data_IF_784143654199
#
_entry.id   IF_784143654199
#
_cell.length_a   1.000
_cell.length_b   1.000
_cell.length_c   1.000
_cell.angle_alpha   90.00
_cell.angle_beta   90.00
_cell.angle_gamma   90.00
#
_symmetry.space_group_name_H-M   'P 1'
#
loop_
_entity.id
_entity.type
_entity.pdbx_description
1 polymer ?
#
# COMPACT_ATOMS: atom_id res chain seq x y z
N UNK A 1 26.04 -58.58 -11.71
CA UNK A 1 27.30 -59.20 -11.64
C UNK A 1 27.97 -57.68 -12.68
N UNK A 2 29.10 -56.98 -12.59
CA UNK A 2 29.56 -56.14 -13.38
C UNK A 2 30.51 -56.77 -14.15
N UNK A 3 30.48 -56.85 -14.81
CA UNK A 3 31.90 -57.69 -16.10
C UNK A 3 32.93 -57.20 -15.66
N UNK A 4 34.19 -57.41 -15.30
CA UNK A 4 35.45 -57.06 -14.71
C UNK A 4 36.06 -56.58 -16.46
N UNK A 5 36.69 -55.49 -16.71
CA UNK A 5 37.26 -54.56 -17.30
C UNK A 5 38.65 -55.32 -17.97
N UNK A 6 39.05 -56.70 -17.45
CA UNK A 6 40.27 -57.09 -17.64
C UNK A 6 39.73 -57.94 -19.19
N UNK A 7 38.76 -58.04 -19.63
CA UNK A 7 38.43 -59.22 -20.87
C UNK A 7 38.06 -58.33 -22.01
N UNK A 8 38.03 -56.84 -22.18
CA UNK A 8 38.03 -55.91 -23.17
C UNK A 8 39.07 -55.88 -23.94
N UNK A 9 38.81 -55.79 -25.84
CA UNK A 9 40.21 -55.81 -26.20
C UNK A 9 40.54 -54.59 -25.95
N UNK A 10 41.60 -53.52 -26.68
CA UNK A 10 42.20 -52.70 -26.65
C UNK A 10 41.02 -51.78 -27.55
N UNK A 11 40.16 -52.11 -28.58
CA UNK A 11 39.60 -51.59 -29.59
C UNK A 11 37.88 -51.33 -28.44
N UNK A 12 37.69 -52.48 -27.94
CA UNK A 12 36.39 -52.61 -27.03
C UNK A 12 36.75 -51.12 -25.74
N UNK A 13 38.15 -51.20 -25.71
CA UNK A 13 38.36 -50.18 -24.12
C UNK A 13 38.44 -48.79 -24.73
N UNK A 14 38.58 -48.55 -25.88
CA UNK A 14 38.54 -47.28 -26.98
C UNK A 14 37.41 -46.47 -26.96
N UNK A 15 36.71 -47.65 -27.27
CA UNK A 15 35.00 -46.95 -27.43
C UNK A 15 34.70 -47.05 -26.39
N UNK A 16 34.73 -47.87 -25.37
CA UNK A 16 34.07 -46.77 -23.71
C UNK A 16 34.75 -46.03 -23.74
N UNK A 17 35.93 -45.55 -23.07
CA UNK A 17 36.03 -44.30 -22.96
C UNK A 17 35.58 -43.16 -24.46
N UNK A 18 35.62 -43.62 -25.51
CA UNK A 18 34.75 -42.69 -26.25
C UNK A 18 33.37 -41.98 -25.66
N UNK A 19 32.77 -43.60 -25.53
CA UNK A 19 31.30 -43.26 -24.78
C UNK A 19 30.96 -42.18 -23.42
N UNK A 20 32.31 -42.26 -22.56
CA UNK A 20 32.14 -42.13 -21.44
C UNK A 20 32.60 -40.27 -21.76
N UNK A 21 33.68 -40.03 -22.50
CA UNK A 21 34.40 -38.48 -22.83
C UNK A 21 32.70 -38.29 -23.35
N UNK A 22 31.99 -38.67 -24.21
CA UNK A 22 30.84 -37.80 -25.08
C UNK A 22 29.41 -37.73 -24.11
N UNK A 23 29.43 -38.33 -22.84
CA UNK A 23 28.52 -38.34 -21.91
C UNK A 23 28.82 -36.94 -21.02
N UNK A 24 30.63 -36.91 -20.74
CA UNK A 24 30.83 -36.15 -19.93
C UNK A 24 30.61 -34.56 -20.50
N UNK A 25 30.98 -34.77 -21.88
CA UNK A 25 31.32 -33.29 -22.25
C UNK A 25 29.41 -33.18 -22.27
N UNK A 26 28.60 -33.83 -22.61
CA UNK A 26 27.26 -33.52 -23.27
C UNK A 26 26.54 -33.01 -21.19
N UNK A 27 27.12 -33.91 -20.07
CA UNK A 27 26.48 -33.25 -18.98
C UNK A 27 27.69 -32.06 -18.73
N UNK A 28 28.91 -31.51 -18.69
CA UNK A 28 29.21 -30.19 -18.84
C UNK A 28 28.78 -29.50 -19.86
N UNK A 29 28.12 -29.71 -20.80
CA UNK A 29 27.72 -28.77 -21.73
C UNK A 29 25.78 -28.48 -21.16
N UNK A 30 25.12 -29.44 -20.92
CA UNK A 30 23.86 -29.25 -20.05
C UNK A 30 24.19 -28.62 -18.91
N UNK A 31 25.47 -28.75 -17.85
CA UNK A 31 25.71 -27.87 -16.62
C UNK A 31 25.67 -26.46 -16.77
N UNK A 32 26.31 -25.99 -18.30
CA UNK A 32 26.90 -25.11 -18.33
C UNK A 32 25.36 -24.22 -18.92
N UNK A 33 24.73 -24.72 -19.93
CA UNK A 33 23.38 -24.27 -20.40
C UNK A 33 22.63 -24.15 -19.11
N UNK A 34 22.71 -25.03 -18.14
CA UNK A 34 21.90 -24.86 -16.89
C UNK A 34 22.53 -23.38 -15.72
N UNK A 35 23.95 -23.27 -15.98
CA UNK A 35 24.26 -22.80 -15.23
C UNK A 35 24.35 -21.10 -16.17
N UNK A 36 24.26 -20.94 -17.27
CA UNK A 36 24.27 -19.68 -17.86
C UNK A 36 22.81 -19.43 -17.75
N UNK A 37 21.76 -20.28 -17.90
CA UNK A 37 20.12 -19.95 -17.30
C UNK A 37 19.96 -19.41 -16.34
N UNK A 38 20.69 -20.05 -15.07
CA UNK A 38 20.43 -19.48 -13.57
C UNK A 38 21.74 -18.12 -13.62
N UNK A 39 22.60 -17.96 -14.38
CA UNK A 39 22.99 -16.69 -14.47
C UNK A 39 22.22 -15.77 -15.51
N UNK A 40 21.21 -15.98 -16.17
CA UNK A 40 20.67 -15.13 -16.78
C UNK A 40 19.16 -14.21 -16.39
N UNK A 41 19.23 -14.83 -14.77
CA UNK A 41 18.20 -14.26 -13.69
C UNK A 41 19.02 -13.19 -13.00
N UNK A 42 19.82 -12.49 -13.57
CA UNK A 42 20.21 -11.30 -13.16
C UNK A 42 18.94 -10.15 -13.32
N UNK A 43 19.26 -10.17 -12.15
CA UNK A 43 18.00 -8.68 -12.20
C UNK A 43 17.98 -6.94 -12.67
N UNK A 44 18.77 -7.68 -14.13
CA UNK A 44 18.89 -6.26 -15.20
C UNK A 44 17.31 -5.60 -15.37
N UNK A 45 16.88 -5.41 -14.32
CA UNK A 45 15.37 -4.15 -14.57
C UNK A 45 16.04 -3.10 -15.24
N UNK A 46 15.78 -2.45 -16.41
CA UNK A 46 16.24 -0.96 -17.17
C UNK A 46 16.50 0.00 -16.07
N UNK A 47 17.38 0.86 -15.83
CA UNK A 47 17.09 2.39 -15.18
C UNK A 47 15.53 2.56 -14.96
N UNK A 48 15.01 2.47 -14.18
CA UNK A 48 13.59 3.48 -13.95
C UNK A 48 13.50 5.07 -13.41
N UNK A 49 14.26 4.74 -12.27
CA UNK A 49 14.47 6.38 -11.76
C UNK A 49 15.52 6.79 -11.91
N UNK A 50 15.79 7.83 -12.08
CA UNK A 50 16.73 8.56 -12.99
C UNK A 50 18.03 9.13 -12.33
N UNK A 51 19.09 8.64 -12.56
CA UNK A 51 20.35 8.45 -11.48
C UNK A 51 20.26 7.24 -10.50
N UNK A 52 19.33 7.18 -10.59
CA UNK A 52 19.62 5.59 -9.54
C UNK A 52 20.15 4.55 -9.75
N UNK A 53 20.85 3.72 -8.97
CA UNK A 53 21.69 2.83 -9.30
C UNK A 53 21.40 1.53 -7.82
N UNK A 54 20.92 0.56 -8.93
CA UNK A 54 20.82 -0.22 -8.07
C UNK A 54 21.10 -0.89 -6.77
N UNK A 55 20.30 -1.02 -5.73
CA UNK A 55 20.68 -1.16 -4.48
C UNK A 55 21.16 -2.74 -4.12
N UNK A 56 22.27 -3.15 -3.45
CA UNK A 56 21.86 -4.87 -3.28
C UNK A 56 21.46 -5.21 -1.91
N UNK A 57 20.58 -4.07 -1.26
CA UNK A 57 19.69 -3.98 -0.24
C UNK A 57 19.15 -4.90 -0.74
N UNK A 58 18.76 -6.17 0.43
CA UNK A 58 17.44 -6.98 0.39
C UNK A 58 16.85 -6.53 1.70
N UNK A 59 15.19 -6.38 1.04
CA UNK A 59 14.10 -6.53 2.66
C UNK A 59 14.24 -7.69 3.02
N UNK A 60 14.40 -6.98 4.60
CA UNK A 60 14.20 -8.55 5.35
C UNK A 60 12.91 -9.19 5.22
N UNK A 61 13.15 -10.58 5.42
CA UNK A 61 12.37 -11.59 5.63
C UNK A 61 11.25 -11.55 7.03
N UNK A 62 9.89 -10.64 6.87
CA UNK A 62 9.43 -10.82 7.94
C UNK A 62 9.34 -12.05 8.71
N UNK A 63 9.34 -12.11 10.22
CA UNK A 63 8.64 -12.96 11.33
C UNK A 63 6.90 -13.33 10.74
N UNK A 64 6.31 -14.25 11.06
CA UNK A 64 4.76 -14.76 10.62
C UNK A 64 4.28 -13.78 11.86
N UNK A 65 2.84 -13.27 11.34
CA UNK A 65 2.24 -12.50 12.28
C UNK A 65 1.57 -13.22 13.32
N UNK A 66 2.11 -12.95 14.33
CA UNK A 66 1.56 -13.84 15.68
C UNK A 66 -0.07 -14.40 15.91
N UNK A 67 -0.63 -15.18 15.47
CA UNK A 67 -1.57 -15.69 16.02
C UNK A 67 -2.46 -15.19 14.77
N UNK A 68 -2.27 -14.49 13.47
CA UNK A 68 -3.32 -14.19 12.60
C UNK A 68 -4.08 -14.90 11.90
N UNK A 69 -5.44 -14.54 11.99
CA UNK A 69 -6.27 -15.16 11.59
C UNK A 69 -6.84 -14.21 10.19
N UNK A 70 -7.17 -14.39 8.85
CA UNK A 70 -8.55 -14.12 8.30
C UNK A 70 -9.79 -13.96 9.46
N UNK A 71 -10.49 -14.17 9.94
CA UNK A 71 -11.45 -14.45 10.48
C UNK A 71 -11.77 -13.58 12.16
N UNK A 72 -10.63 -13.43 12.55
CA UNK A 72 -10.26 -12.96 14.08
C UNK A 72 -9.60 -12.18 14.22
N UNK A 73 -8.39 -11.40 13.50
CA UNK A 73 -7.57 -10.50 13.53
C UNK A 73 -8.67 -9.32 13.48
N UNK A 74 -8.67 -8.38 13.89
CA UNK A 74 -9.33 -7.26 14.00
C UNK A 74 -8.72 -6.03 13.08
N UNK A 75 -8.80 -5.05 12.43
CA UNK A 75 -8.28 -3.81 12.53
C UNK A 75 -7.68 -3.08 13.32
N UNK A 76 -6.36 -2.65 13.21
CA UNK A 76 -5.91 -2.06 13.89
C UNK A 76 -6.61 -0.72 14.10
N UNK A 77 -7.11 0.13 14.96
CA UNK A 77 -8.09 1.01 15.83
C UNK A 77 -7.21 2.43 15.47
N UNK A 78 -6.53 2.79 14.29
CA UNK A 78 -6.24 4.29 14.28
C UNK A 78 -7.01 5.16 14.52
N UNK A 79 -7.02 6.28 15.51
CA UNK A 79 -7.28 7.98 15.79
C UNK A 79 -6.58 8.46 15.44
N UNK A 80 -6.04 8.48 14.19
CA UNK A 80 -5.20 9.63 13.87
C UNK A 80 -5.21 11.14 14.42
N UNK A 81 -6.32 11.51 15.45
CA UNK A 81 -6.52 12.88 15.37
C UNK A 81 -5.72 13.33 17.42
N UNK A 82 -5.50 14.17 17.32
CA UNK A 82 -5.27 15.28 18.10
C UNK A 82 -5.97 16.43 19.00
N UNK A 83 -6.08 16.43 20.17
CA UNK A 83 -6.46 17.84 20.62
C UNK A 83 -5.99 18.92 19.94
N UNK A 84 -6.55 19.90 19.88
CA UNK A 84 -6.21 21.12 19.94
C UNK A 84 -5.71 21.61 21.22
N UNK A 85 -5.31 23.34 21.03
CA UNK A 85 -6.15 24.15 20.05
C UNK A 85 -5.61 24.39 18.92
N UNK A 86 -4.50 23.62 18.40
CA UNK A 86 -3.39 24.05 17.12
C UNK A 86 -3.77 22.66 16.05
N UNK A 87 -4.32 23.03 15.15
CA UNK A 87 -4.41 21.53 14.37
C UNK A 87 -2.94 21.91 13.36
N UNK A 88 -2.13 21.14 13.01
CA UNK A 88 -0.43 20.97 12.86
C UNK A 88 -0.20 20.11 11.79
N UNK A 89 -0.54 21.05 10.31
CA UNK A 89 0.01 20.33 9.01
C UNK A 89 1.05 20.53 9.03
N UNK A 90 1.60 19.09 8.88
CA UNK A 90 3.10 18.57 8.99
C UNK A 90 2.90 16.95 8.08
N UNK A 91 3.91 16.72 7.80
CA UNK A 91 4.52 15.63 6.97
C UNK A 91 3.81 14.25 7.97
N UNK A 92 4.29 14.16 9.50
CA UNK A 92 3.73 13.19 10.41
C UNK A 92 4.24 11.89 10.15
N UNK A 93 5.44 11.78 9.49
CA UNK A 93 6.10 10.78 9.01
C UNK A 93 6.97 9.94 10.38
N UNK A 94 7.28 8.87 10.46
CA UNK A 94 7.71 8.04 11.71
C UNK A 94 8.54 6.89 10.99
N UNK A 95 9.64 6.05 11.23
CA UNK A 95 10.07 4.93 10.92
C UNK A 95 9.12 3.91 11.34
N UNK A 96 8.73 2.82 10.86
CA UNK A 96 8.38 1.63 11.16
C UNK A 96 9.08 0.13 11.28
N UNK A 97 8.91 -0.61 11.98
CA UNK A 97 9.92 -1.99 11.37
C UNK A 97 8.80 -2.23 10.12
N UNK A 98 9.97 -3.47 9.09
CA UNK A 98 9.58 -3.81 7.83
C UNK A 98 8.25 -4.88 8.12
N UNK A 99 8.30 -5.58 8.75
CA UNK A 99 7.05 -6.31 9.62
C UNK A 99 5.52 -5.19 9.95
N UNK A 100 5.93 -4.46 10.02
CA UNK A 100 4.75 -3.61 10.16
C UNK A 100 4.82 -2.74 8.19
N UNK A 101 4.89 -3.19 7.26
CA UNK A 101 5.04 -2.49 6.21
C UNK A 101 3.58 -2.72 5.59
N UNK A 102 2.95 -3.93 5.34
CA UNK A 102 1.55 -4.76 4.91
C UNK A 102 0.86 -5.12 6.32
N UNK A 103 -0.24 -4.47 6.67
CA UNK A 103 -1.17 -4.54 7.73
C UNK A 103 -2.10 -5.49 6.98
N UNK A 104 -2.30 -6.36 7.35
CA UNK A 104 -4.04 -7.64 6.55
C UNK A 104 -4.70 -7.48 7.62
N UNK A 105 -5.85 -8.08 8.33
CA UNK A 105 -7.34 -8.18 8.86
C UNK A 105 -8.14 -8.81 8.27
N UNK A 106 -8.87 -9.19 9.93
CA UNK A 106 -10.29 -9.79 9.05
C UNK A 106 -11.07 -9.32 7.81
N UNK A 107 -10.97 -7.62 7.66
CA UNK A 107 -11.65 -7.36 6.64
C UNK A 107 -11.30 -7.58 5.03
N UNK A 108 -9.98 -8.05 5.14
CA UNK A 108 -9.23 -8.38 3.73
C UNK A 108 -10.42 -9.22 3.00
N UNK A 109 -11.30 -10.26 3.04
CA UNK A 109 -12.60 -10.66 1.88
C UNK A 109 -13.00 -9.17 1.23
N UNK A 110 -13.57 -8.78 2.04
CA UNK A 110 -14.49 -7.57 1.81
C UNK A 110 -13.52 -6.65 0.43
N UNK A 111 -12.28 -6.29 1.54
CA UNK A 111 -11.57 -5.31 0.50
C UNK A 111 -10.95 -5.58 -0.92
N UNK A 112 -10.83 -7.33 -0.67
CA UNK A 112 -10.15 -8.19 -2.22
C UNK A 112 -11.31 -8.07 -2.89
N UNK A 113 -12.67 -8.53 -2.46
CA UNK A 113 -13.89 -8.39 -3.58
C UNK A 113 -14.20 -6.82 -4.23
N UNK A 114 -14.22 -5.89 -3.33
CA UNK A 114 -14.45 -4.69 -3.50
C UNK A 114 -12.98 -4.35 -4.95
N UNK A 115 -11.89 -4.54 -4.37
CA UNK A 115 -10.96 -4.00 -5.30
C UNK A 115 -11.02 -5.09 -6.67
N UNK A 116 -11.25 -6.13 -6.52
CA UNK A 116 -11.30 -7.04 -7.90
C UNK A 116 -12.58 -6.35 -8.42
N UNK A 117 -14.24 -6.36 -8.16
CA UNK A 117 -14.90 -5.67 -8.79
C UNK A 117 -14.86 -4.37 -9.42
N UNK A 118 -13.38 -3.66 -8.74
CA UNK A 118 -13.44 -1.95 -9.17
C UNK A 118 -12.38 -2.82 -10.11
N UNK A 119 -11.27 -3.22 -10.33
CA UNK A 119 -10.41 -3.75 -11.53
C UNK A 119 -10.96 -4.24 -12.88
N UNK A 120 -12.15 -4.99 -12.76
CA UNK A 120 -13.37 -5.71 -13.20
C UNK A 120 -13.87 -4.59 -14.43
N UNK A 121 -14.69 -3.53 -13.50
CA UNK A 121 -15.88 -2.34 -13.69
C UNK A 121 -15.06 -1.02 -14.34
N UNK A 122 -13.98 -0.81 -13.63
CA UNK A 122 -13.28 0.48 -14.32
C UNK A 122 -11.99 0.58 -14.98
N UNK A 123 -11.02 -0.48 -15.01
CA UNK A 123 -10.02 -0.68 -15.70
C UNK A 123 -8.59 0.26 -15.08
N UNK A 124 -8.67 0.70 -16.73
CA UNK A 124 -7.31 1.57 -16.33
C UNK A 124 -7.92 3.06 -15.80
N UNK A 125 -9.15 3.70 -15.39
CA UNK A 125 -9.89 4.61 -14.37
C UNK A 125 -9.01 4.28 -13.27
N UNK A 126 -8.73 3.31 -12.77
CA UNK A 126 -8.12 3.06 -11.24
C UNK A 126 -6.96 2.04 -11.43
N UNK A 127 -6.37 1.66 -12.43
CA UNK A 127 -5.39 0.72 -12.49
C UNK A 127 -4.23 1.53 -13.89
N UNK A 128 -3.51 1.98 -13.67
CA UNK A 128 -2.33 2.20 -14.90
C UNK A 128 -0.76 1.87 -15.01
N UNK A 129 -0.19 1.78 -15.10
CA UNK A 129 1.10 1.09 -15.00
C UNK A 129 1.77 1.73 -16.77
N UNK A 130 2.81 2.92 -16.87
CA UNK A 130 3.58 3.33 -17.65
C UNK A 130 4.72 2.36 -17.85
N UNK A 131 4.99 2.19 -19.27
CA UNK A 131 5.69 1.21 -19.61
C UNK A 131 7.20 1.72 -19.14
N UNK A 132 7.67 2.64 -18.70
CA UNK A 132 9.22 2.89 -17.84
C UNK A 132 8.74 2.60 -16.39
N UNK A 133 7.83 2.59 -15.77
CA UNK A 133 7.28 2.35 -14.67
C UNK A 133 6.90 0.39 -14.25
N UNK A 134 6.99 0.07 -15.35
CA UNK A 134 6.46 -1.55 -15.77
C UNK A 134 7.42 -2.37 -14.76
N UNK A 135 8.72 -1.84 -15.32
CA UNK A 135 9.52 -2.74 -14.43
C UNK A 135 9.97 -2.37 -12.86
N UNK A 136 9.38 -1.01 -12.61
CA UNK A 136 9.02 -0.75 -10.96
C UNK A 136 7.56 -1.62 -10.38
N UNK A 137 6.80 -1.61 -10.99
CA UNK A 137 5.55 -2.62 -10.69
C UNK A 137 6.16 -3.91 -10.43
N UNK A 138 6.84 -4.89 -11.84
CA UNK A 138 7.16 -5.98 -11.31
C UNK A 138 7.91 -6.16 -10.04
N UNK A 139 9.11 -5.15 -9.99
CA UNK A 139 9.81 -5.22 -8.74
C UNK A 139 8.69 -5.28 -7.20
N UNK A 140 8.12 -4.12 -7.69
CA UNK A 140 6.87 -4.74 -6.30
C UNK A 140 6.30 -5.74 -6.32
N UNK A 141 5.66 -6.18 -6.79
CA UNK A 141 5.17 -7.74 -7.32
C UNK A 141 6.19 -8.43 -6.57
N UNK A 142 7.38 -8.72 -6.29
CA UNK A 142 8.21 -9.62 -6.34
C UNK A 142 8.86 -9.71 -5.16
N UNK A 143 8.20 -8.30 -4.42
CA UNK A 143 8.87 -7.87 -2.99
C UNK A 143 7.41 -8.19 -1.93
N UNK A 144 6.21 -8.06 -2.70
CA UNK A 144 5.02 -8.73 -2.05
C UNK A 144 5.08 -9.94 -2.06
N UNK A 145 5.21 -10.98 -3.02
CA UNK A 145 5.91 -12.28 -3.30
C UNK A 145 6.40 -13.44 -2.30
N UNK A 146 7.35 -12.05 -1.89
CA UNK A 146 8.61 -12.30 -1.30
C UNK A 146 7.94 -12.46 0.56
N UNK A 147 7.40 -11.18 0.79
CA UNK A 147 6.95 -10.89 1.87
C UNK A 147 5.61 -11.19 2.68
N UNK A 148 4.77 -11.37 1.45
CA UNK A 148 3.08 -11.82 2.04
C UNK A 148 3.13 -13.06 2.78
N UNK A 149 3.52 -14.36 1.54
CA UNK A 149 3.74 -15.81 2.44
C UNK A 149 4.90 -15.81 3.45
N UNK A 150 5.61 -15.17 3.97
CA UNK A 150 6.37 -15.01 4.87
C UNK A 150 5.39 -14.59 6.71
N UNK A 151 5.17 -12.96 5.89
CA UNK A 151 3.92 -12.91 7.15
C UNK A 151 2.71 -13.14 7.16
N UNK A 152 2.27 -13.88 6.45
CA UNK A 152 0.70 -14.00 6.27
C UNK A 152 0.71 -15.74 6.03
N UNK A 153 1.66 -16.67 6.51
CA UNK A 153 1.17 -18.13 5.94
C UNK A 153 0.22 -18.41 5.23
N UNK A 154 -0.59 -18.11 6.54
CA UNK A 154 -2.09 -18.80 6.60
C UNK A 154 -2.83 -18.44 5.08
N UNK A 155 -2.78 -17.18 5.02
CA UNK A 155 -3.30 -16.67 3.87
C UNK A 155 -2.63 -16.95 2.57
N UNK A 156 -1.65 -16.78 2.64
CA UNK A 156 -0.30 -16.70 1.12
C UNK A 156 0.22 -17.88 0.91
N UNK A 157 0.69 -18.38 0.04
CA UNK A 157 1.81 -20.01 -0.69
C UNK A 157 2.50 -18.71 -2.01
N UNK A 158 3.81 -19.30 -1.53
CA UNK A 158 4.99 -19.16 -2.33
C UNK A 158 4.53 -20.72 -3.49
N UNK A 159 4.64 -19.78 -4.69
CA UNK A 159 4.81 -21.12 -5.56
C UNK A 159 5.81 -20.89 -6.02
N UNK A 160 6.47 -22.17 -6.69
CA UNK A 160 7.40 -21.98 -7.77
C UNK A 160 7.95 -20.81 -8.69
N UNK A 161 6.55 -19.97 -9.08
CA UNK A 161 6.46 -18.95 -10.29
C UNK A 161 5.75 -17.72 -9.93
N UNK A 162 5.46 -18.10 -8.41
CA UNK A 162 4.86 -16.35 -7.79
C UNK A 162 4.16 -17.51 -6.57
N UNK A 163 2.88 -16.20 -6.87
CA UNK A 163 2.45 -16.69 -5.31
C UNK A 163 0.62 -16.78 -5.16
N UNK A 164 0.07 -17.97 -4.43
CA UNK A 164 -1.09 -18.25 -4.56
C UNK A 164 -1.87 -17.49 -3.24
N UNK A 165 -3.17 -16.36 -3.54
CA UNK A 165 -3.95 -16.75 -1.97
C UNK A 165 -5.07 -17.68 -1.97
N UNK A 166 -4.72 -18.26 -0.73
CA UNK A 166 -5.06 -19.83 0.05
C UNK A 166 -6.72 -19.54 0.46
N UNK A 167 -7.28 -18.22 0.16
CA UNK A 167 -8.52 -17.53 0.83
C UNK A 167 -9.19 -17.37 -0.53
N UNK A 168 -8.95 -16.82 -1.52
CA UNK A 168 -9.72 -16.71 -2.76
C UNK A 168 -8.78 -17.72 -3.79
N UNK A 169 -8.65 -18.77 -3.77
CA UNK A 169 -8.13 -19.36 -4.76
C UNK A 169 -7.30 -19.26 -5.68
N UNK A 170 -7.22 -17.67 -5.80
CA UNK A 170 -6.30 -17.25 -7.33
C UNK A 170 -4.54 -17.44 -7.23
N UNK A 171 -4.28 -17.92 -8.02
CA UNK A 171 -2.70 -18.07 -7.90
C UNK A 171 -2.30 -17.38 -9.44
N UNK A 172 -0.99 -16.61 -9.19
CA UNK A 172 -0.19 -15.82 -9.70
C UNK A 172 0.87 -16.38 -10.33
N UNK A 173 1.06 -16.39 -11.74
CA UNK A 173 2.50 -16.58 -11.97
C UNK A 173 3.41 -15.16 -12.24
N UNK A 174 4.16 -14.93 -11.67
CA UNK A 174 4.96 -13.72 -11.79
C UNK A 174 6.44 -13.61 -13.03
N UNK A 175 6.20 -15.05 -12.69
CA UNK A 175 7.47 -15.02 -14.05
C UNK A 175 7.32 -15.17 -15.49
N UNK A 176 6.26 -15.30 -15.82
CA UNK A 176 5.73 -15.55 -17.51
C UNK A 176 5.73 -14.38 -18.41
N UNK A 177 6.14 -13.70 -19.42
CA UNK A 177 6.33 -12.75 -19.96
C UNK A 177 5.71 -12.70 -21.19
N UNK A 178 4.57 -12.24 -21.79
CA UNK A 178 4.15 -10.84 -21.17
C UNK A 178 3.28 -11.91 -19.88
N UNK A 179 3.17 -10.77 -18.65
CA UNK A 179 2.21 -11.24 -17.58
C UNK A 179 0.65 -11.17 -18.22
N UNK A 180 -0.33 -12.28 -18.02
CA UNK A 180 -1.12 -12.24 -17.77
C UNK A 180 -2.24 -11.17 -17.35
N UNK A 181 -1.98 -10.56 -16.77
CA UNK A 181 -2.62 -9.32 -16.02
C UNK A 181 -1.40 -8.09 -15.76
N UNK A 182 -1.81 -6.80 -15.36
CA UNK A 182 -1.41 -5.86 -15.06
C UNK A 182 -0.74 -5.48 -13.57
N UNK A 183 1.11 -5.83 -13.76
CA UNK A 183 1.34 -6.27 -12.32
C UNK A 183 0.92 -5.16 -10.82
N UNK A 184 0.28 -4.59 -11.07
CA UNK A 184 -0.24 -2.90 -9.92
C UNK A 184 -1.86 -3.87 -9.80
N UNK A 185 -2.68 -4.33 -10.86
CA UNK A 185 -3.35 -4.92 -10.72
C UNK A 185 -3.43 -6.39 -10.14
N UNK A 186 -2.90 -6.91 -10.00
CA UNK A 186 -2.41 -7.72 -9.17
C UNK A 186 -1.70 -7.82 -7.50
N UNK A 187 -0.49 -6.76 -7.75
CA UNK A 187 -0.59 -6.46 -6.51
C UNK A 187 -1.20 -5.77 -5.56
N UNK A 188 -2.38 -5.22 -6.29
CA UNK A 188 -3.96 -4.62 -5.81
C UNK A 188 -4.73 -5.27 -4.90
N UNK A 189 -4.72 -7.06 -5.77
CA UNK A 189 -5.71 -8.10 -4.71
C UNK A 189 -4.79 -8.60 -4.26
N UNK A 190 -3.41 -8.23 -3.82
CA UNK A 190 -3.19 -9.05 -2.94
C UNK A 190 -2.59 -8.50 -1.36
N UNK A 191 -3.17 -7.24 -1.58
CA UNK A 191 -3.31 -6.50 -0.19
C UNK A 191 -4.52 -5.11 0.26
N UNK A 192 -4.77 -4.69 0.74
CA UNK A 192 -5.75 -4.01 1.33
C UNK A 192 -5.34 -2.34 1.02
N UNK A 193 -4.48 -2.27 1.02
CA UNK A 193 -3.63 -1.18 0.50
C UNK A 193 -4.00 -0.37 -0.55
N UNK A 194 -4.41 1.11 -0.92
CA UNK A 194 -4.25 0.95 -2.47
C UNK A 194 -2.81 1.85 -2.83
N UNK A 195 -1.88 1.23 -4.14
CA UNK A 195 -0.66 1.48 -4.46
C UNK A 195 -0.40 2.28 -5.04
N UNK A 196 0.46 3.07 -4.83
CA UNK A 196 1.17 4.06 -5.63
C UNK A 196 2.58 4.35 -6.15
N UNK A 197 3.31 4.17 -7.69
CA UNK A 197 4.58 4.29 -7.45
C UNK A 197 4.85 5.68 -8.22
N UNK A 198 5.53 5.90 -7.33
CA UNK A 198 6.70 7.91 -7.56
C UNK A 198 7.84 7.46 -8.52
N UNK A 199 7.84 7.88 -9.28
CA UNK A 199 9.61 7.62 -10.61
C UNK A 199 9.71 8.97 -10.40
N UNK A 200 11.63 8.76 -9.71
CA UNK A 200 11.97 10.11 -10.37
C UNK A 200 12.45 10.05 -11.67
N UNK A 201 12.42 11.53 -12.43
CA UNK A 201 12.70 12.18 -14.04
C UNK A 201 13.91 12.81 -13.59
N UNK A 202 14.41 12.97 -15.55
CA UNK A 202 15.87 13.40 -15.26
C UNK A 202 15.81 15.14 -14.74
N UNK A 203 14.69 15.83 -14.79
CA UNK A 203 14.74 16.59 -14.06
C UNK A 203 14.34 17.01 -12.42
N UNK A 204 14.85 15.89 -11.69
CA UNK A 204 15.35 15.40 -10.72
C UNK A 204 13.58 15.37 -9.51
N UNK A 205 12.53 15.36 -10.53
CA UNK A 205 10.74 15.47 -9.56
C UNK A 205 10.14 13.91 -9.82
N UNK A 206 9.45 13.51 -8.47
CA UNK A 206 8.96 11.97 -8.47
C UNK A 206 7.56 12.40 -8.92
N UNK A 207 7.32 11.65 -10.01
CA UNK A 207 6.11 11.43 -10.79
C UNK A 207 4.89 10.60 -10.65
N UNK A 208 3.69 10.55 -10.73
CA UNK A 208 3.29 9.13 -10.31
C UNK A 208 2.92 8.18 -11.61
N UNK A 209 3.93 7.58 -11.57
CA UNK A 209 4.01 6.57 -13.08
C UNK A 209 3.13 5.22 -13.38
N UNK A 210 2.36 4.81 -11.91
CA UNK A 210 1.97 3.52 -11.85
C UNK A 210 1.49 3.29 -10.39
N UNK A 211 0.02 2.67 -10.58
CA UNK A 211 -0.92 2.78 -9.68
C UNK A 211 -2.01 2.15 -9.66
N UNK A 212 -2.59 1.51 -8.49
CA UNK A 212 -3.86 0.42 -8.23
C UNK A 212 -4.48 1.41 -7.18
N UNK A 213 -5.33 2.52 -7.48
CA UNK A 213 -6.00 3.63 -6.55
C UNK A 213 -7.68 2.85 -6.77
N UNK A 214 -7.66 2.22 -5.71
CA UNK A 214 -9.42 1.90 -5.85
C UNK A 214 -10.56 1.95 -4.90
N UNK A 215 -9.88 2.67 -3.75
CA UNK A 215 -10.27 2.79 -2.19
C UNK A 215 -10.31 4.23 -1.78
N UNK A 216 -9.72 5.09 -3.26
CA UNK A 216 -9.29 6.27 -2.58
C UNK A 216 -10.45 7.28 -1.91
N UNK A 217 -11.48 6.97 -1.91
CA UNK A 217 -12.92 7.91 -1.79
C UNK A 217 -13.01 8.90 -1.79
N UNK A 218 -11.66 9.76 -2.24
CA UNK A 218 -11.79 11.48 -2.46
C UNK A 218 -11.17 12.08 -3.58
N UNK A 219 -10.56 10.84 -4.68
CA UNK A 219 -9.86 11.12 -5.54
C UNK A 219 -9.25 10.06 -6.74
N UNK A 220 -9.13 10.29 -7.84
CA UNK A 220 -8.92 9.52 -8.58
C UNK A 220 -7.14 9.48 -9.32
N UNK A 221 -7.26 8.29 -9.27
CA UNK A 221 -6.09 8.27 -10.20
C UNK A 221 -5.62 8.95 -11.84
N UNK A 222 -6.97 8.76 -12.58
CA UNK A 222 -7.13 9.01 -13.76
C UNK A 222 -6.85 10.76 -13.59
N UNK A 223 -6.72 11.25 -12.28
CA UNK A 223 -6.99 13.22 -12.36
C UNK A 223 -5.33 13.33 -11.96
N UNK A 224 -4.52 12.39 -11.56
CA UNK A 224 -3.26 12.30 -11.23
C UNK A 224 -2.24 11.57 -11.42
N UNK A 225 -2.49 10.50 -12.14
CA UNK A 225 -1.70 9.66 -13.16
C UNK A 225 -0.39 10.68 -14.24
N UNK A 226 0.62 10.58 -14.13
CA UNK A 226 2.08 11.37 -14.91
C UNK A 226 1.85 12.71 -14.30
N UNK A 227 1.35 13.04 -13.19
CA UNK A 227 2.13 14.39 -12.49
C UNK A 227 2.98 14.70 -11.94
N UNK A 228 3.64 15.84 -11.30
CA UNK A 228 4.83 15.35 -10.36
C UNK A 228 4.03 15.58 -8.70
N UNK A 229 4.95 15.23 -7.94
CA UNK A 229 4.45 15.05 -6.88
C UNK A 229 3.74 16.42 -6.20
N UNK A 230 4.49 17.37 -6.51
CA UNK A 230 3.96 18.94 -6.45
C UNK A 230 2.19 19.04 -6.56
N UNK A 231 2.38 18.78 -8.08
CA UNK A 231 1.50 18.51 -9.19
C UNK A 231 -0.20 18.08 -8.79
N UNK A 232 0.26 16.53 -8.01
CA UNK A 232 -0.57 16.17 -7.32
C UNK A 232 -1.44 16.90 -6.43
N UNK A 233 -0.34 17.48 -5.54
CA UNK A 233 -1.19 17.83 -3.85
C UNK A 233 -1.72 19.51 -4.03
N UNK A 234 -0.97 20.03 -5.52
CA UNK A 234 -1.88 21.47 -5.81
C UNK A 234 -2.57 21.36 -6.51
N UNK A 235 -3.10 20.78 -7.83
CA UNK A 235 -4.59 19.85 -8.20
C UNK A 235 -5.34 19.68 -7.23
N UNK A 236 -5.19 19.18 -5.31
CA UNK A 236 -6.18 18.52 -5.03
C UNK A 236 -6.26 19.44 -4.00
N UNK A 237 -5.45 20.97 -3.97
CA UNK A 237 -5.97 21.90 -3.01
C UNK A 237 -5.55 21.74 -1.68
N UNK A 238 -4.26 20.41 -1.81
CA UNK A 238 -3.78 20.26 -0.46
C UNK A 238 -3.77 21.33 0.60
N UNK A 239 -4.66 22.02 2.15
CA UNK A 239 -3.74 23.02 2.46
C UNK A 239 -3.04 23.29 2.89
N UNK A 240 -2.31 24.31 2.89
CA UNK A 240 -0.92 25.37 3.59
C UNK A 240 -0.03 23.74 2.47
N UNK A 241 -0.16 23.09 1.15
CA UNK A 241 1.00 22.23 0.88
C UNK A 241 2.39 23.28 0.37
N UNK A 242 1.95 24.15 -0.46
CA UNK A 242 3.11 25.21 -0.93
C UNK A 242 4.02 25.82 0.62
N UNK A 243 3.12 26.56 1.24
CA UNK A 243 4.11 27.11 2.43
C UNK A 243 4.48 26.10 3.66
N UNK A 244 4.07 24.78 3.80
CA UNK A 244 4.64 24.17 5.32
C UNK A 244 5.10 22.91 4.69
N UNK A 245 4.54 21.92 3.16
CA UNK A 245 4.80 20.60 3.02
C UNK A 245 5.93 20.04 2.45
N UNK A 246 5.59 20.93 1.19
CA UNK A 246 5.69 21.32 -0.27
C UNK A 246 8.06 20.72 -0.36
N UNK A 247 8.38 21.94 0.19
CA UNK A 247 10.29 21.91 0.25
C UNK A 247 10.39 20.41 1.16
N UNK A 248 9.32 20.07 2.28
CA UNK A 248 10.23 19.15 3.29
C UNK A 248 9.71 17.65 2.53
N UNK A 249 8.48 17.90 1.55
CA UNK A 249 8.23 16.37 1.40
C UNK A 249 9.15 16.09 -0.43
N UNK A 250 9.65 17.36 -0.78
CA UNK A 250 10.44 16.51 -2.02
C UNK A 250 11.55 16.56 -1.70
N UNK A 251 12.08 17.27 -0.41
CA UNK A 251 13.38 16.65 0.09
C UNK A 251 13.26 15.03 0.36
N UNK A 252 12.30 14.85 1.02
CA UNK A 252 12.13 13.76 1.82
C UNK A 252 12.09 12.57 1.02
N UNK A 253 11.71 12.55 -0.46
CA UNK A 253 11.49 12.08 -1.21
C UNK A 253 13.11 11.52 -1.89
N UNK A 254 13.52 12.38 -2.12
CA UNK A 254 15.17 12.24 -2.27
C UNK A 254 16.03 11.73 -1.52
N UNK A 255 15.79 12.09 -0.32
CA UNK A 255 16.37 11.39 0.61
C UNK A 255 16.11 9.64 1.44
N UNK A 256 15.02 9.28 1.02
CA UNK A 256 14.26 8.28 1.67
C UNK A 256 15.07 6.93 0.82
N UNK A 257 15.98 6.19 1.83
CA UNK A 257 16.49 5.05 1.31
C UNK A 257 15.94 3.77 1.37
N UNK A 258 16.30 2.80 0.88
CA UNK A 258 15.66 1.27 1.26
C UNK A 258 15.99 0.84 2.59
N UNK A 259 16.41 0.94 3.07
CA UNK A 259 16.30 0.45 4.20
C UNK A 259 15.55 0.67 5.94
N UNK A 260 14.82 1.38 5.19
CA UNK A 260 14.13 2.40 6.06
C UNK A 260 12.54 2.58 5.60
N UNK A 261 11.51 1.92 6.20
CA UNK A 261 9.93 2.27 5.69
C UNK A 261 9.92 3.19 6.74
N UNK A 262 8.70 4.20 6.24
CA UNK A 262 7.82 5.50 6.85
C UNK A 262 6.34 5.17 6.71
N UNK A 263 6.03 5.63 7.99
CA UNK A 263 4.36 5.57 7.84
C UNK A 263 4.32 6.73 8.55
N UNK A 264 2.83 7.20 7.89
CA UNK A 264 2.14 8.35 8.44
C UNK A 264 0.22 7.94 8.86
N UNK A 265 -0.08 8.68 9.64
CA UNK A 265 -1.35 8.54 9.41
C UNK A 265 -2.12 9.66 9.32
N UNK A 266 -3.82 9.81 8.08
CA UNK A 266 -3.92 10.76 7.71
C UNK A 266 -5.56 10.27 8.23
N UNK A 267 -6.82 11.60 8.64
CA UNK A 267 -8.17 11.09 8.67
C UNK A 267 -9.13 11.71 7.57
N UNK A 268 -10.18 11.41 7.07
CA UNK A 268 -11.43 12.02 7.05
C UNK A 268 -12.26 11.79 7.26
N UNK A 269 -13.10 12.18 7.27
CA UNK A 269 -15.06 12.34 7.53
C UNK A 269 -15.52 12.02 6.55
N UNK A 270 -16.66 11.31 6.13
CA UNK A 270 -17.33 10.65 4.87
C UNK A 270 -18.73 10.80 5.52
N UNK A 271 -19.62 10.90 4.91
CA UNK A 271 -21.36 10.91 5.09
C UNK A 271 -22.18 10.09 3.99
N UNK A 272 -21.46 9.16 3.86
CA UNK A 272 -21.59 7.81 3.30
C UNK A 272 -21.05 7.06 3.75
N UNK A 273 -21.66 5.24 3.47
CA UNK A 273 -20.77 3.94 3.64
C UNK A 273 -20.04 3.87 2.67
N UNK A 274 -19.88 4.33 1.62
CA UNK A 274 -19.13 3.63 0.29
C UNK A 274 -17.90 3.69 0.32
N UNK A 275 -17.05 2.83 0.88
CA UNK A 275 -15.18 2.25 0.91
C UNK A 275 -15.24 3.04 -0.51
N UNK A 276 -15.33 2.80 -1.70
CA UNK A 276 -14.57 2.77 -2.50
C UNK A 276 -14.45 4.50 -3.40
N UNK A 277 -15.42 4.61 -3.35
CA UNK A 277 -16.02 6.17 -3.66
C UNK A 277 -16.76 6.41 -2.99
N UNK A 278 -16.85 7.77 -2.37
CA UNK A 278 -17.86 8.94 -1.23
C UNK A 278 -18.48 9.18 -2.57
N UNK A 279 -19.73 9.05 -2.49
CA UNK A 279 -21.04 9.35 -4.04
C UNK A 279 -21.43 10.58 -3.42
N UNK A 280 -21.49 11.50 -1.92
CA UNK A 280 -21.94 12.04 -1.65
C UNK A 280 -20.78 13.61 -1.84
N UNK A 281 -19.43 13.41 -2.78
CA UNK A 281 -18.90 14.29 -2.96
C UNK A 281 -19.03 14.38 -4.97
N UNK A 282 -20.81 13.63 -5.37
CA UNK A 282 -20.71 13.50 -6.62
C UNK A 282 -20.60 11.97 -7.00
N UNK A 283 -20.92 11.79 -8.88
CA UNK A 283 -20.63 10.50 -8.67
C UNK A 283 -18.82 10.68 -9.46
N UNK A 284 -18.38 9.69 -9.32
CA UNK A 284 -16.78 9.41 -9.88
C UNK A 284 -16.65 9.54 -10.80
N UNK A 285 -17.64 9.56 -11.80
CA UNK A 285 -17.24 10.34 -13.45
C UNK A 285 -17.74 11.51 -14.07
N UNK A 286 -17.99 12.25 -12.57
CA UNK A 286 -18.36 13.74 -12.51
C UNK A 286 -16.86 14.46 -13.03
N UNK A 287 -17.00 15.85 -13.58
CA UNK A 287 -15.74 16.33 -13.99
C UNK A 287 -14.72 17.25 -12.81
N UNK A 288 -15.82 17.11 -11.88
CA UNK A 288 -15.51 18.32 -10.42
C UNK A 288 -15.97 17.07 -9.28
N UNK A 289 -15.06 16.95 -8.32
CA UNK A 289 -14.89 16.85 -7.05
C UNK A 289 -15.37 17.57 -6.22
N UNK A 290 -16.63 17.55 -5.59
CA UNK A 290 -16.95 18.66 -4.61
C UNK A 290 -17.85 18.09 -3.45
N UNK A 291 -17.40 18.70 -2.17
CA UNK A 291 -18.15 18.97 -1.04
C UNK A 291 -19.59 19.68 -1.51
N UNK A 292 -19.71 20.52 -2.61
CA UNK A 292 -21.27 21.07 -2.72
C UNK A 292 -22.07 20.53 -2.95
N UNK A 293 -21.79 19.24 -3.62
CA UNK A 293 -22.95 18.39 -4.16
C UNK A 293 -23.59 17.24 -2.55
N UNK A 294 -22.66 17.41 -1.56
CA UNK A 294 -23.04 16.91 -0.74
C UNK A 294 -24.41 17.50 0.53
N UNK A 295 -25.50 16.82 0.18
CA UNK A 295 -26.18 16.92 1.44
C UNK A 295 -25.85 17.64 2.48
N UNK A 296 -26.30 18.52 3.05
CA UNK A 296 -26.45 19.01 4.55
C UNK A 296 -26.38 19.01 5.33
N UNK A 297 -25.74 18.49 6.60
CA UNK A 297 -26.84 18.38 7.82
C UNK A 297 -27.73 16.80 7.97
N UNK A 298 -26.86 15.54 7.33
CA UNK A 298 -26.85 14.18 7.34
C UNK A 298 -26.96 13.54 8.37
N UNK A 299 -27.95 12.56 8.53
CA UNK A 299 -28.17 12.05 10.09
C UNK A 299 -26.58 11.01 10.65
N UNK A 300 -26.39 10.92 11.64
CA UNK A 300 -25.05 10.86 12.52
C UNK A 300 -24.67 9.38 11.72
N UNK A 301 -25.76 8.36 11.82
CA UNK A 301 -25.60 7.11 11.02
C UNK A 301 -24.80 6.94 9.55
N UNK A 302 -25.17 7.85 9.15
CA UNK A 302 -24.05 8.30 7.19
C UNK A 302 -22.63 8.86 8.16
N UNK A 303 -22.58 9.26 9.37
CA UNK A 303 -20.81 9.30 9.10
C UNK A 303 -20.20 8.47 9.46
N UNK A 304 -18.92 8.50 8.80
CA UNK A 304 -17.57 7.35 8.70
C UNK A 304 -17.10 8.25 8.30
N UNK A 305 -16.08 7.19 9.79
CA UNK A 305 -14.92 7.82 10.12
C UNK A 305 -13.44 7.31 9.54
N UNK A 306 -12.51 7.96 8.26
CA UNK A 306 -12.04 6.74 7.05
C UNK A 306 -10.49 7.55 7.76
N UNK A 307 -9.70 6.39 8.32
CA UNK A 307 -8.45 6.54 8.77
C UNK A 307 -7.26 6.25 7.50
N UNK A 308 -6.53 6.81 7.22
CA UNK A 308 -5.56 6.31 6.15
C UNK A 308 -4.35 6.23 7.21
N UNK A 309 -3.47 5.22 7.23
CA UNK A 309 -2.05 4.59 7.39
C UNK A 309 -1.41 4.63 6.15
N UNK A 310 -0.70 5.38 5.83
CA UNK A 310 0.23 5.71 4.45
C UNK A 310 1.32 5.42 4.53
N UNK A 311 2.24 4.41 3.37
CA UNK A 311 3.97 3.83 4.29
C UNK A 311 4.37 4.35 2.75
N UNK A 312 5.51 4.53 3.10
CA UNK A 312 6.78 4.99 2.16
C UNK A 312 7.90 4.21 2.35
N UNK A 313 8.20 3.81 1.24
CA UNK A 313 9.53 2.54 0.89
C UNK A 313 10.28 3.32 -0.41
N UNK A 314 11.48 3.39 -0.34
CA UNK A 314 12.00 2.91 -1.54
C UNK A 314 12.18 1.44 -2.00
N UNK A 315 12.17 1.52 -3.16
CA UNK A 315 12.48 -0.10 -3.97
C UNK A 315 14.12 -0.42 -4.42
N UNK A 316 14.43 -1.41 -3.97
CA UNK A 316 16.23 -1.53 -4.46
C UNK A 316 16.50 -1.77 -5.78
N UNK A 317 15.94 -2.09 -6.93
CA UNK A 317 16.56 -2.51 -7.91
C UNK A 317 16.43 -1.12 -9.06
N UNK A 318 14.74 -0.69 -8.84
CA UNK A 318 14.18 0.68 -9.73
C UNK A 318 14.92 1.72 -8.73
N UNK A 319 14.71 1.90 -7.52
CA UNK A 319 14.55 3.71 -7.15
C UNK A 319 13.23 4.00 -7.03
N UNK A 320 11.99 3.42 -7.61
CA UNK A 320 10.87 3.55 -7.53
C UNK A 320 10.61 3.48 -6.14
N UNK A 321 9.67 5.19 -5.43
CA UNK A 321 9.01 4.64 -4.48
C UNK A 321 7.27 4.71 -4.23
N UNK A 322 7.72 3.68 -3.33
CA UNK A 322 6.39 2.71 -3.29
C UNK A 322 5.33 3.45 -2.39
N UNK A 323 4.25 4.17 -2.64
CA UNK A 323 3.37 4.89 -1.75
C UNK A 323 2.16 3.88 -1.43
N UNK A 324 2.16 3.44 0.17
CA UNK A 324 0.74 2.69 -0.03
C UNK A 324 -0.37 3.58 0.88
N UNK A 325 -1.70 3.37 0.68
CA UNK A 325 -2.75 3.50 1.50
C UNK A 325 -3.58 2.66 2.17
N UNK A 326 -3.69 2.47 3.37
CA UNK A 326 -4.55 1.58 3.75
C UNK A 326 -5.70 2.03 4.22
N UNK A 327 -6.81 2.01 4.00
CA UNK A 327 -7.60 2.60 4.62
C UNK A 327 -8.54 1.51 5.22
N UNK A 328 -8.57 2.56 6.53
CA UNK A 328 -9.85 1.74 7.66
C UNK A 328 -10.79 2.81 7.80
N UNK A 329 -12.03 2.38 7.68
CA UNK A 329 -13.44 2.70 7.55
C UNK A 329 -14.28 2.22 8.40
N UNK A 330 -14.79 2.95 9.56
CA UNK A 330 -15.80 3.12 10.49
C UNK A 330 -16.88 3.88 10.79
N UNK A 331 -18.15 3.04 10.92
CA UNK A 331 -18.85 4.27 11.63
C UNK A 331 -18.43 5.16 13.07
N UNK A 332 -18.73 6.74 12.80
CA UNK A 332 -18.59 7.57 13.99
C UNK A 332 -19.37 6.65 14.89
N UNK A 333 -20.90 6.38 15.00
CA UNK A 333 -21.61 6.08 15.85
C UNK A 333 -20.67 4.06 16.57
N UNK A 334 -19.63 3.95 15.62
CA UNK A 334 -18.97 2.81 16.51
C UNK A 334 -17.81 3.25 17.37
N UNK A 335 -16.82 4.30 17.23
CA UNK A 335 -15.78 4.98 17.42
C UNK A 335 -15.82 5.33 18.66
N UNK A 336 -17.02 6.09 18.71
CA UNK A 336 -17.74 7.33 20.23
C UNK A 336 -17.74 6.48 21.50
N UNK A 337 -17.71 4.98 21.01
CA UNK A 337 -17.56 3.84 22.08
C UNK A 337 -16.81 4.00 22.81
N UNK A 338 -15.25 4.18 22.30
CA UNK A 338 -14.42 4.50 22.98
C UNK A 338 -14.15 5.57 23.76
N UNK A 339 -13.28 4.93 25.10
CA UNK A 339 -13.16 6.11 25.94
C UNK A 339 -12.10 7.05 25.11
N UNK A 340 -12.10 8.58 25.67
CA UNK A 340 -11.92 9.89 25.22
C UNK A 340 -12.09 10.04 23.20
N UNK A 341 -12.08 9.33 22.93
CA UNK A 341 -12.69 9.32 21.42
C UNK A 341 -13.01 10.41 20.62
N UNK A 342 -14.85 10.58 21.70
CA UNK A 342 -15.44 11.25 21.47
C UNK A 342 -14.58 12.74 21.23
N UNK A 343 -14.54 13.52 22.62
CA UNK A 343 -14.17 14.62 22.87
C UNK A 343 -12.81 15.11 22.26
N UNK A 344 -12.16 14.17 21.58
CA UNK A 344 -10.39 14.02 21.21
C UNK A 344 -10.80 14.44 19.84
N UNK A 345 -11.59 14.08 19.25
CA UNK A 345 -12.10 14.30 17.61
C UNK A 345 -13.05 15.59 17.67
N UNK A 346 -13.78 15.65 18.73
CA UNK A 346 -14.35 16.88 18.66
C UNK A 346 -13.24 18.25 18.75
N UNK A 347 -12.51 18.43 19.58
CA UNK A 347 -11.33 19.08 20.31
C UNK A 347 -10.72 19.35 18.48
N UNK A 348 -10.30 18.05 17.90
CA UNK A 348 -9.74 18.04 16.72
C UNK A 348 -10.09 19.18 15.64
N UNK A 349 -11.68 18.72 15.41
CA UNK A 349 -12.20 19.31 14.36
C UNK A 349 -12.81 20.80 14.85
N UNK A 350 -12.80 21.16 15.65
CA UNK A 350 -12.66 22.33 16.24
C UNK A 350 -11.45 23.35 16.02
N UNK A 351 -10.66 22.38 15.79
CA UNK A 351 -9.17 22.51 15.36
C UNK A 351 -8.75 23.20 14.43
N UNK A 352 -9.26 22.77 13.28
CA UNK A 352 -9.14 23.36 12.04
C UNK A 352 -8.91 24.87 11.49
N UNK A 353 -8.70 25.13 10.91
CA UNK A 353 -8.56 26.55 10.28
C UNK A 353 -9.33 26.05 9.28
N UNK A 354 -9.83 27.53 8.56
CA UNK A 354 -11.03 27.59 7.20
C UNK A 354 -10.38 26.98 6.62
N UNK A 355 -9.42 27.04 5.93
CA UNK A 355 -8.59 26.22 4.61
C UNK A 355 -8.88 24.40 4.77
N UNK A 356 -8.64 24.14 6.30
CA UNK A 356 -8.99 22.74 6.65
C UNK A 356 -10.16 22.45 6.45
N UNK A 357 -10.55 23.00 7.23
CA UNK A 357 -12.48 23.10 7.05
C UNK A 357 -13.18 22.87 6.01
N UNK A 358 -12.79 23.78 5.15
CA UNK A 358 -13.17 23.77 3.34
C UNK A 358 -12.74 22.97 2.97
N UNK A 359 -11.65 22.04 2.34
CA UNK A 359 -11.21 21.07 2.46
C UNK A 359 -11.30 19.94 2.71
N UNK A 360 -11.58 19.39 4.20
CA UNK A 360 -12.59 18.15 4.52
C UNK A 360 -13.93 19.05 4.72
N UNK A 361 -14.63 19.68 3.91
CA UNK A 361 -16.02 19.37 3.68
C UNK A 361 -17.19 19.95 5.02
N UNK A 362 -16.50 20.50 6.31
CA UNK A 362 -16.70 20.54 7.69
C UNK A 362 -18.05 21.35 7.63
N UNK A 363 -18.40 22.05 6.78
CA UNK A 363 -19.67 23.26 6.55
C UNK A 363 -21.19 21.94 6.36
N UNK A 364 -20.89 21.09 5.78
CA UNK A 364 -21.41 19.78 5.64
C UNK A 364 -22.23 18.94 6.46
N UNK A 365 -21.74 18.84 7.55
CA UNK A 365 -21.80 17.63 8.35
C UNK A 365 -20.88 18.02 9.84
N UNK A 366 -20.53 19.21 10.05
CA UNK A 366 -19.90 19.55 11.49
C UNK A 366 -20.61 19.68 12.25
N UNK A 367 -21.55 20.27 11.96
CA UNK A 367 -22.67 20.90 13.52
C UNK A 367 -23.35 19.19 13.68
N UNK A 368 -23.90 18.65 12.81
CA UNK A 368 -24.18 17.09 13.50
C UNK A 368 -23.54 16.41 13.88
N UNK A 369 -21.89 16.30 13.39
CA UNK A 369 -21.02 15.54 14.16
C UNK A 369 -20.71 16.72 15.59
N UNK A 370 -20.31 17.13 15.70
CA UNK A 370 -19.81 18.39 16.75
C UNK A 370 -20.79 17.65 18.26
N UNK A 371 -22.36 18.45 17.40
CA UNK A 371 -23.53 18.07 18.80
C UNK A 371 -23.44 16.40 19.13
N UNK A 372 -23.48 15.33 18.13
CA UNK A 372 -23.29 13.57 18.61
C UNK A 372 -21.61 13.88 19.06
N UNK A 373 -20.56 14.35 18.80
CA UNK A 373 -19.58 13.92 19.83
C UNK A 373 -19.30 14.31 21.19
N UNK A 374 -19.87 15.80 20.88
CA UNK A 374 -19.87 16.31 22.68
C UNK A 374 -20.92 15.82 23.41
N UNK A 375 -22.23 14.72 23.00
CA UNK A 375 -23.22 14.03 23.85
C UNK A 375 -22.50 12.81 24.32
N UNK A 376 -21.87 12.25 23.52
CA UNK A 376 -21.10 10.99 23.68
C UNK A 376 -19.91 11.31 24.67
N UNK A 377 -19.36 12.30 24.54
CA UNK A 377 -18.32 12.89 25.51
C UNK A 377 -18.88 12.81 26.94
N UNK A 378 -20.11 14.07 27.48
CA UNK A 378 -20.60 13.72 27.75
C UNK A 378 -21.25 12.77 28.84
N UNK A 379 -21.43 12.00 27.74
CA UNK A 379 -22.25 10.49 28.70
C UNK A 379 -20.75 9.78 29.18
N UNK A 380 -19.46 9.66 28.82
CA UNK A 380 -18.89 9.40 28.96
C UNK A 380 -18.21 10.08 30.58
N UNK A 381 -17.93 11.23 30.71
CA UNK A 381 -17.63 12.19 31.88
C UNK A 381 -18.82 11.83 32.55
N UNK A 382 -20.00 11.63 32.26
CA UNK A 382 -21.30 11.11 33.37
C UNK A 382 -21.52 9.67 34.03
N UNK A 383 -20.48 9.11 33.48
CA UNK A 383 -20.11 7.33 34.00
C UNK A 383 -18.79 7.34 34.59
N UNK A 384 -18.07 8.51 34.60
CA UNK A 384 -16.76 8.26 35.48
C UNK A 384 -15.98 8.65 35.11
N UNK A 385 -15.77 8.82 33.64
CA UNK A 385 -14.77 8.53 32.89
C UNK A 385 -13.58 10.07 33.46
N UNK A 386 -12.57 9.77 33.91
CA UNK A 386 -11.06 10.26 34.22
C UNK A 386 -9.92 11.15 33.54
N UNK A 387 -10.52 12.26 32.81
CA UNK A 387 -9.65 12.96 32.05
C UNK A 387 -8.01 13.09 32.67
N UNK A 388 -7.54 13.43 33.39
CA UNK A 388 -6.28 13.39 34.50
C UNK A 388 -5.75 11.80 33.74
N UNK A 389 -6.28 10.73 33.54
CA UNK A 389 -5.25 9.89 32.92
C UNK A 389 -5.72 9.88 31.36
N UNK A 390 -6.40 10.63 30.81
CA UNK A 390 -6.11 10.38 29.37
C UNK A 390 -4.57 10.82 28.47
N UNK A 391 -4.17 11.11 29.17
CA UNK A 391 -2.43 11.38 28.54
C UNK A 391 -2.10 10.04 28.79
N UNK A 392 -2.15 9.10 30.15
CA UNK A 392 -1.42 7.84 30.61
C UNK A 392 -1.90 6.83 29.33
N UNK A 393 -3.31 6.92 28.26
CA UNK A 393 -3.71 6.06 27.57
C UNK A 393 -3.66 6.78 26.09
N UNK A 394 -3.57 7.96 26.02
CA UNK A 394 -3.34 8.88 24.72
C UNK A 394 -1.93 8.35 24.36
N UNK A 395 -1.62 7.49 23.12
CA UNK A 395 -1.00 7.10 22.25
C UNK A 395 -1.27 7.39 20.62
N UNK A 396 -0.47 8.59 20.57
CA UNK A 396 -0.90 8.41 18.60
C UNK A 396 -0.15 7.83 17.81
N UNK A 397 -0.40 6.96 16.78
CA UNK A 397 -1.95 7.57 16.22
C UNK A 397 -3.10 6.44 16.39
N UNK A 398 -3.50 6.15 17.70
CA UNK A 398 -4.54 5.76 18.48
C UNK A 398 -4.97 5.99 19.16
#
# INVERSE_FOLDING_TARGET
>A
MVPSLSSLGTHEVIVVLSILTGISFIAYQISNILSTRKSKLKNDLPQVSAGWEPSDYKTPIPEPYPGWSIEKTKPLPYRAFRYGPKYQVTMGLRTVPVEEWIELDSDYPKYHADKKARIAERGEKCVATHPDAYPAAIELLQELTEYLPSRYPTLFERTPVGIKNKWSGENFNIVERPLAEDPMAICARLVQDDLALMIERPDGQYYLMAGAVLLAGFWRLSDKYGMSLSDIHYSGDVPHFKEKLETGMCKFFKRLKCESVYCRNNYFLQVDDSLPWSWSIGSEDAPVVSWSTAQKDKAIEHHMFRSERQSLRRLPKTGAILFTIRTYFHPVTDIVKEDYVPGRLASAVRSWDDKVSNYKGKEKYGDVLLEYLDREHEKQLARGLNLEKEDEVRKYPW
#
